data_IF_880682941466
#
_entry.id   IF_880682941466
#
_cell.length_a   1.000
_cell.length_b   1.000
_cell.length_c   1.000
_cell.angle_alpha   90.00
_cell.angle_beta   90.00
_cell.angle_gamma   90.00
#
_symmetry.space_group_name_H-M   'P 1'
#
loop_
_entity.id
_entity.type
_entity.pdbx_description
1 polymer ?
#
# COMPACT_ATOMS: atom_id res chain seq x y z
N UNK A 1 8.99 -2.07 -8.38
CA UNK A 1 8.44 -1.41 -9.21
C UNK A 1 7.69 -0.62 -8.00
N UNK A 2 7.93 0.91 -7.67
CA UNK A 2 7.00 1.11 -6.66
C UNK A 2 5.54 2.10 -7.36
N UNK A 3 4.42 1.31 -6.48
CA UNK A 3 3.20 2.02 -7.44
C UNK A 3 2.36 2.47 -6.06
N UNK A 4 1.45 3.69 -6.37
CA UNK A 4 0.26 4.67 -5.35
C UNK A 4 -0.83 3.83 -6.11
N UNK A 5 -1.57 3.76 -5.07
CA UNK A 5 -2.87 3.34 -5.54
C UNK A 5 -3.70 4.73 -6.36
N UNK A 6 -4.58 4.19 -7.24
CA UNK A 6 -5.02 5.58 -7.87
C UNK A 6 -4.03 6.26 -8.68
N UNK A 7 -2.96 5.36 -8.92
CA UNK A 7 -1.98 6.12 -9.84
C UNK A 7 -1.97 5.14 -10.90
N UNK A 8 -2.33 4.10 -10.90
CA UNK A 8 -2.22 3.18 -11.98
C UNK A 8 -3.24 2.29 -12.32
N UNK A 9 -3.53 1.66 -13.37
CA UNK A 9 -5.51 1.09 -13.40
C UNK A 9 -5.15 -0.74 -13.93
N UNK A 10 -5.67 -1.12 -13.75
CA UNK A 10 -5.62 -2.82 -13.96
C UNK A 10 -5.20 -2.82 -15.42
N UNK A 11 -4.81 -2.57 -16.58
CA UNK A 11 -4.79 -2.71 -17.68
C UNK A 11 -3.18 -1.93 -17.38
N UNK A 12 -2.54 -0.93 -17.30
CA UNK A 12 -1.42 -0.83 -16.45
C UNK A 12 -0.31 -1.64 -15.64
N UNK A 13 -1.13 -2.03 -14.84
CA UNK A 13 -0.41 -3.12 -14.22
C UNK A 13 -0.19 -4.59 -15.35
N UNK A 14 -1.54 -4.76 -15.84
CA UNK A 14 -0.70 -5.37 -17.00
C UNK A 14 0.42 -5.53 -18.28
N UNK A 15 0.54 -3.71 -18.83
CA UNK A 15 1.64 -3.60 -19.57
C UNK A 15 3.04 -3.61 -18.42
N UNK A 16 2.74 -3.23 -17.16
CA UNK A 16 4.10 -3.59 -16.71
C UNK A 16 4.63 -5.27 -16.44
N UNK A 17 3.21 -6.50 -16.25
CA UNK A 17 3.99 -7.45 -15.83
C UNK A 17 3.87 -7.69 -17.82
N UNK A 18 3.65 -7.75 -18.94
CA UNK A 18 4.17 -8.11 -20.17
C UNK A 18 5.67 -7.05 -20.51
N UNK A 19 5.81 -6.17 -19.56
CA UNK A 19 7.13 -5.59 -19.96
C UNK A 19 8.48 -5.87 -18.99
N UNK A 20 7.99 -7.37 -17.88
CA UNK A 20 8.88 -7.87 -16.94
C UNK A 20 8.95 -7.54 -15.73
N UNK A 21 8.29 -6.98 -15.37
CA UNK A 21 8.02 -6.59 -14.13
C UNK A 21 7.23 -7.39 -13.50
N UNK A 22 8.49 -8.13 -12.36
CA UNK A 22 7.95 -9.04 -11.57
C UNK A 22 7.52 -8.58 -10.04
N UNK A 23 7.86 -7.45 -9.28
CA UNK A 23 8.53 -7.41 -8.17
C UNK A 23 7.30 -5.90 -8.06
N UNK A 24 6.62 -5.97 -7.28
CA UNK A 24 5.94 -4.68 -6.66
C UNK A 24 5.95 -4.28 -5.37
N UNK A 25 5.86 -2.70 -4.94
CA UNK A 25 5.86 -2.07 -3.89
C UNK A 25 4.65 -0.92 -4.05
N UNK A 26 3.37 -1.42 -2.95
CA UNK A 26 2.55 -0.74 -3.17
C UNK A 26 1.99 0.11 -1.86
N UNK A 27 2.21 1.49 -1.89
CA UNK A 27 2.36 2.44 -0.93
C UNK A 27 0.62 3.02 -0.81
N UNK A 28 -0.23 1.93 0.15
CA UNK A 28 -1.27 2.24 0.42
C UNK A 28 -1.24 3.31 1.61
N UNK A 29 -0.17 3.46 2.87
CA UNK A 29 0.23 4.20 4.03
C UNK A 29 -1.08 3.89 4.71
N UNK A 30 -2.26 4.17 4.67
CA UNK A 30 -3.29 3.56 5.62
C UNK A 30 -4.56 3.27 4.63
N UNK A 31 -5.75 2.27 5.52
CA UNK A 31 -6.87 2.18 4.77
C UNK A 31 -8.27 2.79 5.25
N UNK A 32 -7.67 4.39 5.97
CA UNK A 32 -8.60 4.76 6.70
C UNK A 32 -8.80 6.23 5.62
N UNK A 33 -9.79 7.04 5.33
CA UNK A 33 -9.97 7.76 3.92
C UNK A 33 -9.13 9.37 5.25
N UNK A 34 -9.71 9.57 6.68
CA UNK A 34 -9.43 10.58 7.35
C UNK A 34 -8.05 10.77 7.14
N UNK A 35 -7.45 9.94 7.39
CA UNK A 35 -5.81 9.75 7.82
C UNK A 35 -5.58 9.68 6.51
N UNK A 36 -5.91 9.70 5.39
CA UNK A 36 -4.94 9.46 3.90
C UNK A 36 -5.65 11.03 3.52
N UNK A 37 -6.63 11.76 3.67
CA UNK A 37 -6.44 12.78 3.61
C UNK A 37 -5.92 14.00 4.45
N UNK A 38 -5.55 13.93 5.73
CA UNK A 38 -5.21 14.44 6.35
C UNK A 38 -3.41 14.45 6.40
N UNK A 39 -3.16 13.27 5.91
CA UNK A 39 -1.58 13.21 5.62
C UNK A 39 -1.45 13.77 3.70
N UNK A 40 -2.34 14.17 3.06
CA UNK A 40 -2.35 14.57 1.78
C UNK A 40 -2.19 14.07 0.74
N UNK A 41 -2.43 12.49 1.30
CA UNK A 41 -3.31 11.60 0.52
C UNK A 41 -3.89 12.12 -1.07
N UNK A 42 -4.09 11.43 -1.96
CA UNK A 42 -4.86 11.54 -3.07
C UNK A 42 -5.46 10.19 -3.40
N UNK A 43 -5.67 9.22 -3.25
CA UNK A 43 -5.88 8.03 -3.32
C UNK A 43 -6.86 7.65 -2.24
N UNK A 44 -8.08 7.11 -2.26
CA UNK A 44 -8.85 6.67 -1.21
C UNK A 44 -8.65 5.19 -0.87
N UNK A 45 -9.49 4.66 0.52
CA UNK A 45 -9.54 3.67 1.00
C UNK A 45 -9.96 2.08 -0.27
N UNK A 46 -11.01 2.90 -1.21
CA UNK A 46 -11.30 1.72 -2.11
C UNK A 46 -10.05 2.03 -3.26
N UNK A 47 -9.57 2.89 -3.80
CA UNK A 47 -8.34 2.87 -4.37
C UNK A 47 -6.92 1.91 -4.12
N UNK A 48 -6.92 1.71 -2.63
CA UNK A 48 -5.93 0.82 -1.98
C UNK A 48 -6.43 -0.62 -2.37
N UNK A 49 -7.71 -0.76 -1.55
CA UNK A 49 -8.03 -2.29 -1.23
C UNK A 49 -8.09 -2.96 -2.84
N UNK A 50 -9.01 -1.94 -3.95
CA UNK A 50 -8.73 -2.50 -5.55
C UNK A 50 -7.46 -3.01 -6.03
N UNK A 51 -6.24 -2.24 -5.40
CA UNK A 51 -4.84 -2.28 -5.73
C UNK A 51 -4.43 -3.51 -5.07
N UNK A 52 -4.87 -3.47 -4.25
CA UNK A 52 -4.49 -4.53 -3.40
C UNK A 52 -4.86 -6.24 -3.94
N UNK A 53 -6.26 -6.04 -4.34
CA UNK A 53 -6.54 -7.36 -5.13
C UNK A 53 -5.90 -7.67 -6.23
N UNK A 54 -5.55 -6.63 -7.22
CA UNK A 54 -4.81 -6.63 -8.72
C UNK A 54 -4.34 -7.29 -8.15
N UNK A 55 -2.90 -6.37 -7.27
CA UNK A 55 -1.41 -7.44 -6.77
C UNK A 55 -1.53 -8.97 -6.67
N UNK A 56 -2.80 -9.32 -5.36
CA UNK A 56 -2.78 -10.71 -4.70
C UNK A 56 -3.22 -11.56 -6.05
N UNK A 57 -4.40 -11.09 -7.08
CA UNK A 57 -4.45 -12.22 -7.81
C UNK A 57 -3.52 -12.28 -8.98
N UNK A 58 -2.27 -11.38 -9.17
CA UNK A 58 -1.48 -11.87 -10.02
C UNK A 58 -0.64 -12.00 -9.47
N UNK A 59 -0.63 -12.22 -7.90
CA UNK A 59 0.72 -12.86 -6.80
C UNK A 59 0.61 -14.46 -7.09
N UNK A 60 -1.04 -14.51 -6.80
CA UNK A 60 -1.75 -16.02 -6.46
C UNK A 60 -1.43 -16.97 -8.13
N UNK A 61 -1.78 -16.10 -8.93
CA UNK A 61 -1.67 -16.78 -10.60
C UNK A 61 0.22 -17.21 -10.77
N UNK A 62 0.83 -16.76 -9.97
CA UNK A 62 2.36 -16.61 -10.57
C UNK A 62 2.48 -15.89 -11.47
N UNK A 63 2.05 -14.85 -11.45
CA UNK A 63 1.89 -13.59 -12.66
C UNK A 63 3.47 -12.99 -12.39
N UNK A 64 3.02 -12.61 -11.12
CA UNK A 64 4.52 -11.85 -10.66
C UNK A 64 5.03 -12.62 -9.31
N UNK A 65 6.24 -12.47 -9.04
CA UNK A 65 6.98 -13.02 -7.92
C UNK A 65 6.58 -12.81 -6.37
N UNK A 66 6.25 -11.15 -6.54
CA UNK A 66 6.54 -11.30 -5.28
C UNK A 66 5.80 -9.52 -5.13
N UNK A 67 4.86 -9.33 -3.99
CA UNK A 67 5.23 -7.37 -3.72
C UNK A 67 4.66 -7.39 -2.25
N UNK A 68 4.98 -5.84 -2.58
CA UNK A 68 4.80 -5.90 -0.51
C UNK A 68 3.74 -4.66 -0.69
N UNK A 69 2.79 -4.59 0.66
CA UNK A 69 1.94 -3.37 1.12
C UNK A 69 2.70 -2.71 2.18
N UNK A 70 2.81 -1.62 1.91
CA UNK A 70 3.64 -0.54 2.71
C UNK A 70 2.53 0.54 3.38
N UNK A 71 2.87 0.50 4.49
CA UNK A 71 1.55 1.00 5.60
C UNK A 71 2.69 1.84 6.93
N UNK A 72 2.25 3.24 7.04
CA UNK A 72 3.09 4.21 7.62
C UNK A 72 2.40 4.15 8.95
N UNK A 73 2.92 4.18 10.29
CA UNK A 73 2.64 4.37 11.57
C UNK A 73 2.69 5.74 12.00
N UNK A 74 2.27 6.54 13.07
CA UNK A 74 1.79 7.71 13.51
C UNK A 74 1.38 8.91 12.49
N UNK A 75 0.53 8.55 11.63
CA UNK A 75 -0.05 9.17 10.30
C UNK A 75 -0.08 10.31 11.67
N UNK A 76 -0.97 11.57 10.60
CA UNK A 76 -1.84 12.49 11.60
C UNK A 76 -3.28 11.39 11.51
N UNK A 77 -3.96 11.71 12.76
CA UNK A 77 -4.77 11.18 13.50
C UNK A 77 -5.38 9.33 13.51
N UNK A 78 -4.07 8.96 13.19
CA UNK A 78 -3.50 7.84 13.74
C UNK A 78 -3.46 7.14 15.08
N UNK A 79 -4.43 6.62 15.72
CA UNK A 79 -4.26 6.77 17.13
C UNK A 79 -4.00 4.48 17.25
N UNK A 80 -3.76 4.02 18.10
CA UNK A 80 -3.50 2.68 18.31
C UNK A 80 -4.59 2.12 17.46
N UNK A 81 -5.90 2.31 17.63
CA UNK A 81 -7.52 1.70 17.12
C UNK A 81 -7.03 1.62 15.99
N UNK A 82 -6.95 2.78 15.20
CA UNK A 82 -6.67 2.75 13.60
C UNK A 82 -5.73 2.63 13.44
N UNK A 83 -4.21 2.08 13.74
CA UNK A 83 -3.28 1.79 13.39
C UNK A 83 -3.51 0.26 13.42
N UNK A 84 -4.26 -0.50 14.39
CA UNK A 84 -4.92 -1.93 14.29
C UNK A 84 -5.77 -2.15 13.30
N UNK A 85 -6.31 -1.38 13.04
CA UNK A 85 -7.39 -1.68 11.89
C UNK A 85 -6.73 -1.97 10.49
N UNK A 86 -5.54 -0.69 10.10
CA UNK A 86 -4.65 -1.16 8.86
C UNK A 86 -3.94 -2.31 9.17
N UNK A 87 -3.34 -2.71 10.12
CA UNK A 87 -2.78 -4.22 10.09
C UNK A 87 -3.65 -4.99 9.73
N UNK A 88 -4.90 -5.09 10.51
CA UNK A 88 -6.00 -5.76 10.18
C UNK A 88 -6.29 -6.16 8.75
N UNK A 89 -6.50 -4.95 8.00
CA UNK A 89 -6.95 -4.92 6.62
C UNK A 89 -6.04 -5.40 5.82
N UNK A 90 -4.66 -5.01 5.95
CA UNK A 90 -3.49 -5.71 5.62
C UNK A 90 -3.44 -6.86 5.30
N UNK A 91 -3.50 -7.24 6.29
CA UNK A 91 -3.17 -8.88 6.62
C UNK A 91 -4.40 -9.51 5.70
N UNK A 92 -5.71 -9.24 5.35
CA UNK A 92 -6.96 -9.64 4.66
C UNK A 92 -6.00 -9.66 3.09
N UNK A 93 -5.65 -8.98 2.72
CA UNK A 93 -4.72 -9.25 1.51
C UNK A 93 -3.67 -10.51 1.49
N UNK A 94 -2.99 -10.80 2.34
CA UNK A 94 -2.17 -12.25 2.65
C UNK A 94 -0.88 -11.63 1.63
N UNK A 95 -0.27 -9.94 2.11
CA UNK A 95 0.89 -9.88 0.87
C UNK A 95 2.35 -10.51 1.56
N UNK A 96 2.79 -10.97 0.43
CA UNK A 96 3.92 -11.74 0.82
C UNK A 96 4.99 -11.05 1.76
N UNK A 97 4.69 -9.82 1.70
CA UNK A 97 5.97 -8.61 2.48
C UNK A 97 4.58 -7.42 2.70
N UNK A 98 5.43 -7.22 3.88
CA UNK A 98 4.45 -5.97 4.93
C UNK A 98 5.51 -5.18 5.27
N UNK A 99 5.40 -3.97 4.44
CA UNK A 99 6.49 -2.91 5.25
C UNK A 99 5.88 -1.75 5.72
N UNK A 100 6.21 -1.71 7.03
CA UNK A 100 5.84 -0.70 7.92
C UNK A 100 6.96 0.30 8.54
N UNK A 101 6.29 2.19 7.98
CA UNK A 101 7.47 2.94 7.88
C UNK A 101 7.10 3.88 8.94
N UNK A 102 8.06 4.55 10.09
CA UNK A 102 7.27 4.76 11.49
C UNK A 102 7.62 6.68 10.83
N UNK A 103 6.49 7.27 11.09
CA UNK A 103 6.18 8.50 10.98
C UNK A 103 6.58 9.21 11.67
N UNK A 104 8.25 9.16 12.34
CA UNK A 104 8.86 10.07 13.62
C UNK A 104 9.55 10.45 13.18
N UNK A 105 9.19 11.99 13.74
CA UNK A 105 9.80 13.31 13.05
C UNK A 105 10.72 14.28 14.00
N UNK A 106 10.45 13.45 15.22
CA UNK A 106 11.37 13.76 16.30
C UNK A 106 13.03 14.20 15.78
N UNK A 107 13.56 13.40 14.73
CA UNK A 107 14.92 13.64 14.40
C UNK A 107 14.33 14.12 13.07
N UNK A 108 13.82 14.52 12.45
CA UNK A 108 13.78 15.25 10.96
C UNK A 108 13.98 14.25 10.35
N UNK A 109 14.18 12.93 10.45
CA UNK A 109 14.56 12.07 9.82
C UNK A 109 13.05 11.35 8.88
N UNK A 110 12.43 11.73 8.68
CA UNK A 110 10.69 11.18 8.24
C UNK A 110 11.28 10.30 7.07
N UNK A 111 11.46 9.81 6.39
CA UNK A 111 11.50 9.80 4.85
C UNK A 111 12.71 10.25 4.35
N UNK A 112 13.78 9.89 4.56
CA UNK A 112 14.42 9.47 3.84
C UNK A 112 14.94 9.49 2.18
#
# INVERSE_FOLDING_TARGET
MEVDPASFTQDDLHGFINAGINRFSLGVQSFNNQILQKSGRRHLREDAEKSCLWLKREYDSGSIKSWSLDLIQNLPLSGFKEWQDDLKKAITFSPPHLSIYDLNIENGNVFK
#
